data_IF_938527748580
#
_entry.id   IF_938527748580
#
_cell.length_a   1.000
_cell.length_b   1.000
_cell.length_c   1.000
_cell.angle_alpha   90.00
_cell.angle_beta   90.00
_cell.angle_gamma   90.00
#
_symmetry.space_group_name_H-M   'P 1'
#
loop_
_entity.id
_entity.type
_entity.pdbx_description
1 polymer ?
#
# COMPACT_ATOMS: atom_id res chain seq x y z
N UNK A 1 -7.35 3.77 -16.37
CA UNK A 1 -8.50 3.83 -16.76
C UNK A 1 -8.96 2.36 -16.65
N UNK A 2 -9.22 2.19 -15.55
CA UNK A 2 -9.50 0.37 -14.66
C UNK A 2 -10.29 -0.57 -15.34
N UNK A 3 -11.11 -0.56 -16.64
CA UNK A 3 -11.16 -1.28 -17.39
C UNK A 3 -12.15 -1.08 -18.60
N UNK A 4 -11.61 -1.63 -19.46
CA UNK A 4 -12.12 -1.33 -21.12
C UNK A 4 -13.16 -2.62 -21.43
N UNK A 5 -14.00 -2.21 -22.24
CA UNK A 5 -14.69 -3.10 -23.30
C UNK A 5 -14.25 -4.38 -23.64
N UNK A 6 -13.32 -4.86 -23.15
CA UNK A 6 -12.15 -5.75 -23.81
C UNK A 6 -11.43 -6.54 -22.31
N UNK A 7 -11.89 -6.09 -21.20
CA UNK A 7 -11.62 -6.23 -20.19
C UNK A 7 -12.26 -7.16 -19.50
N UNK A 8 -12.03 -8.76 -19.05
CA UNK A 8 -12.50 -10.06 -18.27
C UNK A 8 -12.56 -10.54 -17.26
N UNK A 9 -11.30 -9.84 -16.73
CA UNK A 9 -10.74 -10.09 -15.54
C UNK A 9 -9.68 -9.34 -14.84
N UNK A 10 -9.97 -8.67 -14.09
CA UNK A 10 -9.56 -8.03 -12.92
C UNK A 10 -8.82 -8.83 -11.17
N UNK A 11 -7.36 -8.81 -11.31
CA UNK A 11 -6.63 -9.36 -10.15
C UNK A 11 -6.63 -7.89 -9.09
N UNK A 12 -7.42 -7.69 -8.17
CA UNK A 12 -7.47 -5.88 -7.49
C UNK A 12 -6.91 -6.63 -5.40
N UNK A 13 -6.09 -6.00 -5.28
CA UNK A 13 -5.69 -6.35 -4.03
C UNK A 13 -5.70 -4.88 -3.04
N UNK A 14 -5.88 -4.93 -2.04
CA UNK A 14 -6.03 -3.41 -1.31
C UNK A 14 -5.39 -4.04 0.05
N UNK A 15 -4.16 -2.83 0.93
CA UNK A 15 -3.84 -3.31 1.83
C UNK A 15 -4.45 -1.75 2.55
N UNK A 16 -5.35 -1.92 3.94
CA UNK A 16 -4.99 -0.63 4.34
C UNK A 16 -5.12 -1.03 6.06
N UNK A 17 -3.65 -0.21 5.91
CA UNK A 17 -2.88 0.00 7.57
C UNK A 17 -3.67 1.28 8.53
N UNK A 18 -4.63 0.92 9.69
CA UNK A 18 -4.93 1.45 10.39
C UNK A 18 -4.56 1.08 11.98
N UNK A 19 -3.96 1.32 12.13
CA UNK A 19 -3.02 1.42 13.73
C UNK A 19 -3.38 2.24 15.00
N UNK A 20 -3.18 2.27 16.06
CA UNK A 20 -3.30 3.76 17.34
C UNK A 20 -1.87 3.40 18.05
N UNK A 21 -1.71 4.28 18.11
CA UNK A 21 -0.14 4.83 18.59
C UNK A 21 0.01 4.02 20.23
N UNK A 22 0.64 3.31 20.36
CA UNK A 22 0.80 2.62 21.64
C UNK A 22 1.03 3.64 22.74
N UNK A 23 1.74 5.30 22.89
CA UNK A 23 1.70 6.13 23.38
C UNK A 23 1.48 7.19 22.24
N UNK A 24 0.30 7.78 22.63
CA UNK A 24 -0.23 9.06 22.05
C UNK A 24 0.43 10.53 21.82
N UNK A 25 0.55 11.01 20.77
CA UNK A 25 1.18 12.79 20.92
C UNK A 25 0.54 13.51 20.87
N UNK A 26 -0.01 14.08 22.57
CA UNK A 26 -1.24 15.01 23.10
C UNK A 26 -0.82 16.37 22.13
N UNK A 27 -2.01 16.07 21.79
CA UNK A 27 -2.69 17.09 20.43
C UNK A 27 -2.01 18.61 20.30
N UNK A 28 -2.30 19.15 21.34
CA UNK A 28 -2.35 20.62 21.73
C UNK A 28 -0.63 21.09 21.56
N UNK A 29 0.58 20.04 21.52
CA UNK A 29 1.70 20.58 21.17
C UNK A 29 2.08 19.92 19.59
N UNK A 30 1.12 19.91 19.22
CA UNK A 30 0.79 19.53 17.67
C UNK A 30 1.16 21.24 16.81
N UNK A 31 2.45 21.70 16.54
CA UNK A 31 2.19 22.78 15.62
C UNK A 31 2.92 22.58 14.52
N UNK A 32 2.88 23.58 13.68
CA UNK A 32 3.32 23.74 12.08
C UNK A 32 4.54 24.30 12.18
N UNK A 33 5.42 23.52 11.90
CA UNK A 33 7.02 23.21 11.84
C UNK A 33 7.80 22.81 10.12
N UNK A 34 9.03 23.67 9.91
CA UNK A 34 9.49 23.52 9.17
C UNK A 34 9.84 22.08 8.86
N UNK A 35 9.59 21.27 7.22
CA UNK A 35 10.21 19.66 6.95
C UNK A 35 11.68 19.81 6.56
N UNK A 36 12.58 18.88 7.41
CA UNK A 36 13.85 18.99 6.30
C UNK A 36 13.99 17.20 6.22
N UNK A 37 14.21 16.71 5.04
CA UNK A 37 14.71 15.72 4.61
C UNK A 37 16.02 15.15 5.40
N UNK A 38 15.32 14.31 6.67
CA UNK A 38 16.91 13.37 7.11
C UNK A 38 17.34 12.52 6.89
N UNK A 39 19.22 12.83 6.83
CA UNK A 39 19.67 11.50 6.61
C UNK A 39 20.06 11.00 7.77
N UNK A 40 19.27 10.04 7.95
CA UNK A 40 19.12 9.69 9.22
C UNK A 40 20.87 8.48 9.25
N UNK A 41 21.67 9.40 10.38
CA UNK A 41 23.01 8.97 10.17
C UNK A 41 22.61 7.50 11.46
N UNK A 42 23.39 5.88 11.01
CA UNK A 42 23.01 4.52 11.23
C UNK A 42 23.33 5.01 12.91
N UNK A 43 21.81 4.65 13.57
CA UNK A 43 21.67 4.62 15.05
C UNK A 43 21.55 3.42 15.51
N UNK A 44 23.18 3.09 15.84
CA UNK A 44 22.85 1.46 15.85
C UNK A 44 22.25 1.22 17.97
N UNK A 45 21.31 0.38 17.56
CA UNK A 45 20.73 0.19 18.73
C UNK A 45 21.12 -0.34 19.88
N UNK A 46 21.60 0.13 20.66
CA UNK A 46 22.51 -0.97 21.30
C UNK A 46 21.95 -0.45 23.06
N UNK A 47 20.98 0.27 23.03
CA UNK A 47 20.06 0.68 24.36
C UNK A 47 18.44 1.41 24.49
N UNK A 48 17.87 0.69 24.77
CA UNK A 48 16.63 1.90 25.34
C UNK A 48 17.31 3.04 25.47
N UNK A 49 16.70 3.65 24.68
CA UNK A 49 16.98 5.57 25.16
C UNK A 49 15.36 6.52 24.75
N UNK A 50 15.19 7.21 25.55
CA UNK A 50 14.34 8.29 25.52
C UNK A 50 14.58 8.94 24.30
N UNK A 51 13.63 9.53 23.54
CA UNK A 51 13.84 10.70 22.62
C UNK A 51 12.44 11.35 22.78
N UNK A 52 13.14 13.10 22.58
CA UNK A 52 11.70 13.89 22.45
C UNK A 52 11.57 13.51 20.49
N UNK A 53 10.84 12.82 20.10
CA UNK A 53 10.28 12.77 18.61
C UNK A 53 9.63 14.07 18.16
N UNK A 54 9.92 14.41 17.21
CA UNK A 54 8.74 15.11 16.63
C UNK A 54 8.47 14.75 15.08
N UNK A 55 7.31 14.20 14.54
CA UNK A 55 6.92 13.54 13.37
C UNK A 55 6.13 14.62 12.91
N UNK A 56 5.99 14.44 11.76
CA UNK A 56 4.93 15.00 11.41
C UNK A 56 3.71 14.62 10.85
N UNK A 57 2.26 14.83 10.98
CA UNK A 57 1.06 14.43 10.62
C UNK A 57 1.30 13.28 9.12
N UNK A 58 1.39 12.02 8.36
CA UNK A 58 1.12 12.13 7.41
C UNK A 58 0.18 11.16 6.70
N UNK A 59 -0.17 11.32 5.89
CA UNK A 59 -0.89 10.07 4.77
C UNK A 59 -0.15 9.74 3.55
N UNK A 60 -0.03 8.95 3.58
CA UNK A 60 1.07 7.76 2.32
C UNK A 60 -0.22 6.80 1.41
N UNK A 61 0.07 7.21 0.24
CA UNK A 61 -0.84 6.60 -0.61
C UNK A 61 -0.19 5.89 -1.71
N UNK A 62 -0.44 4.43 -1.40
CA UNK A 62 0.94 3.76 -2.84
C UNK A 62 -0.62 3.06 -3.69
N UNK A 63 -0.09 2.91 -5.45
CA UNK A 63 -0.65 2.38 -6.23
C UNK A 63 0.37 1.57 -7.02
N UNK A 64 0.19 -0.17 -7.31
CA UNK A 64 0.64 -0.06 -8.92
C UNK A 64 0.47 -0.80 -9.43
N UNK A 65 0.44 -1.32 -10.70
CA UNK A 65 0.05 -2.48 -11.43
C UNK A 65 1.17 -2.98 -11.41
N UNK A 66 0.94 -4.73 -10.76
CA UNK A 66 2.44 -5.73 -10.81
C UNK A 66 2.05 -6.37 -12.08
N UNK A 67 1.36 -6.64 -13.26
CA UNK A 67 1.44 -7.02 -14.33
C UNK A 67 3.36 -7.44 -14.88
N UNK A 68 3.99 -6.78 -14.87
CA UNK A 68 5.39 -6.67 -15.41
C UNK A 68 6.02 -7.36 -14.31
N UNK A 69 5.50 -6.66 -13.05
CA UNK A 69 6.49 -7.98 -11.35
C UNK A 69 6.12 -8.97 -11.52
N UNK A 70 5.23 -9.55 -11.70
CA UNK A 70 4.71 -11.14 -11.81
C UNK A 70 4.77 -11.41 -12.95
N UNK A 71 4.78 -11.36 -14.08
CA UNK A 71 5.45 -11.63 -15.51
C UNK A 71 7.20 -12.02 -15.40
N UNK A 72 7.77 -11.13 -14.67
CA UNK A 72 9.29 -11.29 -14.58
C UNK A 72 9.51 -11.87 -13.24
N UNK A 73 8.55 -12.43 -12.63
CA UNK A 73 8.68 -14.17 -11.26
C UNK A 73 8.15 -14.92 -12.16
N UNK A 74 7.95 -15.15 -13.53
CA UNK A 74 8.24 -16.49 -14.56
C UNK A 74 6.30 -16.92 -14.08
N UNK A 75 5.48 -16.18 -13.51
CA UNK A 75 3.87 -16.23 -14.08
C UNK A 75 3.13 -15.41 -14.68
N UNK A 76 3.43 -15.84 -16.31
CA UNK A 76 2.83 -15.68 -17.36
C UNK A 76 1.54 -16.67 -17.51
N UNK A 77 1.21 -17.60 -17.34
CA UNK A 77 -0.03 -18.21 -17.44
C UNK A 77 -1.43 -17.52 -17.68
N UNK A 78 -1.50 -16.88 -16.47
CA UNK A 78 -2.19 -16.38 -16.08
C UNK A 78 -3.23 -15.39 -16.73
N UNK A 79 -2.26 -14.72 -17.87
CA UNK A 79 -2.05 -13.76 -18.92
C UNK A 79 -2.69 -13.72 -19.87
N UNK A 80 -2.56 -15.24 -20.60
CA UNK A 80 -2.44 -16.01 -21.74
C UNK A 80 -3.55 -17.05 -22.09
N UNK A 81 -3.33 -18.26 -21.06
CA UNK A 81 -4.15 -19.02 -21.05
C UNK A 81 -4.55 -19.71 -19.78
N UNK A 82 -5.04 -19.40 -18.85
CA UNK A 82 -4.78 -19.48 -17.48
C UNK A 82 -6.04 -20.64 -17.22
N UNK A 83 -5.99 -22.00 -16.48
CA UNK A 83 -6.90 -22.87 -16.32
C UNK A 83 -7.96 -22.45 -14.72
N UNK A 84 -8.59 -21.92 -15.10
CA UNK A 84 -10.36 -21.48 -14.41
C UNK A 84 -11.19 -21.92 -14.11
N UNK A 85 -10.77 -23.29 -14.06
CA UNK A 85 -12.05 -24.28 -14.19
C UNK A 85 -12.54 -24.45 -12.81
N UNK A 86 -11.67 -24.35 -11.45
CA UNK A 86 -12.43 -24.49 -10.30
C UNK A 86 -12.91 -22.92 -9.87
N UNK A 87 -12.63 -22.07 -10.43
CA UNK A 87 -13.11 -20.62 -10.25
C UNK A 87 -14.46 -19.88 -10.64
N UNK A 88 -14.85 -21.22 -12.24
CA UNK A 88 -15.79 -20.56 -12.83
C UNK A 88 -16.69 -21.67 -14.23
N UNK A 89 -17.35 -22.11 -14.10
CA UNK A 89 -18.40 -22.39 -15.14
C UNK A 89 -18.46 -21.66 -16.30
N UNK A 90 -18.46 -20.67 -16.52
CA UNK A 90 -17.70 -20.04 -17.58
C UNK A 90 -16.88 -20.88 -18.57
N UNK A 91 -17.86 -20.75 -20.07
CA UNK A 91 -17.04 -21.37 -21.20
C UNK A 91 -16.36 -20.98 -22.33
N UNK A 92 -16.39 -19.36 -22.35
CA UNK A 92 -15.26 -19.03 -23.17
C UNK A 92 -13.87 -18.23 -22.51
N UNK A 93 -13.06 -18.25 -23.20
CA UNK A 93 -11.62 -17.77 -23.30
C UNK A 93 -11.76 -16.60 -21.36
N UNK A 94 -11.23 -16.82 -20.25
CA UNK A 94 -10.96 -15.77 -19.45
C UNK A 94 -9.21 -16.11 -19.11
N UNK A 95 -8.85 -14.46 -18.87
CA UNK A 95 -7.60 -14.20 -18.85
C UNK A 95 -7.40 -13.13 -18.05
N UNK A 96 -6.80 -12.74 -16.93
CA UNK A 96 -5.89 -11.38 -16.35
C UNK A 96 -5.74 -10.58 -17.23
N UNK A 97 -6.40 -9.69 -17.33
CA UNK A 97 -6.44 -8.34 -18.01
C UNK A 97 -5.30 -7.53 -16.93
N UNK A 98 -5.33 -7.01 -15.45
CA UNK A 98 -4.42 -6.28 -15.14
C UNK A 98 -4.95 -6.68 -13.49
N UNK A 99 -3.46 -6.35 -12.71
CA UNK A 99 -3.45 -6.85 -11.49
C UNK A 99 -2.91 -5.20 -10.93
N UNK A 100 -3.59 -4.75 -10.00
CA UNK A 100 -3.60 -3.96 -9.06
C UNK A 100 -3.21 -3.92 -7.84
N UNK A 101 -2.32 -3.49 -7.01
CA UNK A 101 -2.42 -3.31 -5.62
C UNK A 101 -2.16 -2.03 -5.27
N UNK A 102 -3.25 -1.13 -4.00
CA UNK A 102 -3.35 -0.87 -3.22
C UNK A 102 -2.44 -0.55 -1.75
N UNK A 103 -1.94 0.52 -1.42
CA UNK A 103 -1.77 0.47 -0.37
C UNK A 103 -2.07 2.02 0.42
N UNK A 104 -2.53 1.89 1.84
CA UNK A 104 -2.65 3.40 2.15
C UNK A 104 -2.53 3.42 3.96
N UNK A 105 -1.70 4.25 4.07
CA UNK A 105 -1.44 4.67 5.74
C UNK A 105 -1.34 6.02 5.90
N UNK A 106 -1.84 6.09 7.16
CA UNK A 106 -2.28 6.99 7.69
C UNK A 106 -1.70 7.68 9.42
N UNK A 107 -0.74 8.29 9.43
CA UNK A 107 -0.02 8.46 11.08
C UNK A 107 -0.43 9.89 11.87
N UNK A 108 -1.57 10.10 12.16
CA UNK A 108 -2.31 10.66 13.05
C UNK A 108 -3.11 10.59 14.64
N UNK A 109 -3.15 11.60 14.84
CA UNK A 109 -3.55 11.65 16.17
C UNK A 109 -5.61 12.64 16.33
N UNK A 110 -5.72 12.76 15.48
CA UNK A 110 -7.21 13.18 15.51
C UNK A 110 -8.56 12.01 14.96
N UNK A 111 -9.38 11.95 15.64
CA UNK A 111 -10.27 11.31 14.87
C UNK A 111 -11.16 11.95 13.71
N UNK A 112 -10.54 13.21 13.84
CA UNK A 112 -11.03 13.81 12.50
C UNK A 112 -9.97 13.86 11.32
N UNK A 113 -10.33 13.44 10.30
CA UNK A 113 -9.01 13.53 8.98
C UNK A 113 -9.12 14.58 8.68
N UNK A 114 -7.79 14.50 7.50
CA UNK A 114 -7.66 15.56 6.62
C UNK A 114 -8.73 16.15 5.94
#
# INVERSE_FOLDING_TARGET
>A
MLADETTKLILASAIYFRGSWLTPFNIPLTAKKPFYTAQLKDITPTDFKTLELTLPKFKLEFSMVLNEVIRNLDITDIFQSPNFSNLTVFQGALYVNEIVQKAEAAGTQSLYSF
#
